data_IF_566890848944
#
_entry.id   IF_566890848944
#
_cell.length_a   1.000
_cell.length_b   1.000
_cell.length_c   1.000
_cell.angle_alpha   90.00
_cell.angle_beta   90.00
_cell.angle_gamma   90.00
#
_symmetry.space_group_name_H-M   'P 1'
#
loop_
_entity.id
_entity.type
_entity.pdbx_description
1 polymer ?
#
# COMPACT_ATOMS: atom_id res chain seq x y z
N UNK A 1 -22.36 14.88 -12.99
CA UNK A 1 -22.32 14.34 -11.46
C UNK A 1 -20.69 14.30 -11.49
N UNK A 2 -20.48 14.68 -10.36
CA UNK A 2 -18.79 14.18 -9.79
C UNK A 2 -18.50 12.95 -9.72
N UNK A 3 -17.91 12.10 -11.02
CA UNK A 3 -16.96 11.34 -11.10
C UNK A 3 -16.66 10.31 -9.39
N UNK A 4 -16.86 9.27 -9.23
CA UNK A 4 -16.69 8.49 -8.15
C UNK A 4 -15.35 8.35 -7.68
N UNK A 5 -15.05 8.74 -6.49
CA UNK A 5 -14.16 8.30 -5.75
C UNK A 5 -13.97 6.89 -4.52
N UNK A 6 -13.18 5.88 -5.08
CA UNK A 6 -13.86 4.37 -4.73
C UNK A 6 -12.37 4.15 -4.18
N UNK A 7 -12.80 3.60 -2.97
CA UNK A 7 -11.99 3.02 -1.96
C UNK A 7 -12.07 1.75 -2.13
N UNK A 8 -10.79 0.64 -2.57
CA UNK A 8 -11.01 -0.49 -2.81
C UNK A 8 -9.86 -1.57 -2.06
N UNK A 9 -10.78 -2.45 -0.97
CA UNK A 9 -9.57 -3.38 -0.36
C UNK A 9 -9.74 -4.68 -1.06
N UNK A 10 -8.46 -5.16 -1.90
CA UNK A 10 -8.26 -6.33 -2.63
C UNK A 10 -7.50 -7.41 -1.91
N UNK A 11 -8.33 -8.48 -1.51
CA UNK A 11 -7.36 -9.49 -0.78
C UNK A 11 -7.75 -10.58 -1.79
N UNK A 12 -7.38 -12.19 -1.60
CA UNK A 12 -7.63 -13.50 -2.44
C UNK A 12 -8.65 -13.57 -1.57
N UNK A 13 -9.17 -13.32 -0.26
CA UNK A 13 -11.26 -13.92 0.52
C UNK A 13 -11.80 -13.40 0.01
N UNK A 14 -11.91 -11.71 0.13
CA UNK A 14 -12.72 -10.65 0.29
C UNK A 14 -12.41 -9.70 -0.64
N UNK A 15 -13.41 -8.85 -1.12
CA UNK A 15 -13.10 -7.52 -1.91
C UNK A 15 -14.10 -6.48 -1.30
N UNK A 16 -13.62 -5.37 -0.70
CA UNK A 16 -14.33 -4.11 0.05
C UNK A 16 -14.20 -3.02 -0.97
N UNK A 17 -15.52 -2.47 -0.98
CA UNK A 17 -15.92 -1.00 -1.96
C UNK A 17 -15.94 -0.30 -0.97
N UNK A 18 -16.08 0.78 -0.99
CA UNK A 18 -16.55 2.09 -0.60
C UNK A 18 -16.34 3.14 -1.05
N UNK A 19 -17.10 4.35 -1.50
CA UNK A 19 -17.11 5.33 -2.30
C UNK A 19 -17.06 6.62 -1.23
N UNK A 20 -16.37 7.78 -1.48
CA UNK A 20 -15.97 8.74 -0.60
C UNK A 20 -17.39 9.36 -0.40
N UNK A 21 -18.10 9.60 0.69
CA UNK A 21 -19.27 10.53 0.98
C UNK A 21 -20.42 9.66 0.58
N UNK A 22 -20.37 8.64 0.97
CA UNK A 22 -21.62 7.40 0.15
C UNK A 22 -21.73 6.61 1.45
N UNK A 23 -22.52 6.14 1.89
CA UNK A 23 -23.13 5.20 2.86
C UNK A 23 -22.30 3.95 2.75
N UNK A 24 -23.41 3.39 1.75
CA UNK A 24 -23.31 2.20 0.90
C UNK A 24 -21.82 1.41 0.84
N UNK A 25 -21.58 0.29 1.27
CA UNK A 25 -20.67 -0.27 0.65
C UNK A 25 -20.68 -1.70 0.13
N UNK A 26 -19.97 -2.29 -0.23
CA UNK A 26 -19.59 -3.86 -1.03
C UNK A 26 -18.98 -4.48 -0.09
N UNK A 27 -19.23 -5.69 -0.01
CA UNK A 27 -18.39 -6.82 0.78
C UNK A 27 -18.72 -8.27 -0.39
N UNK A 28 -17.47 -8.42 -0.80
CA UNK A 28 -17.59 -9.99 -1.88
C UNK A 28 -16.94 -10.73 -1.71
N UNK A 29 -16.79 -11.98 -1.67
CA UNK A 29 -15.60 -13.31 -2.32
C UNK A 29 -14.88 -12.65 -3.40
N UNK A 30 -13.64 -12.58 -3.44
CA UNK A 30 -12.90 -12.15 -4.45
C UNK A 30 -12.72 -13.34 -5.28
N UNK A 31 -14.18 -13.81 -5.81
CA UNK A 31 -13.79 -14.73 -6.62
C UNK A 31 -14.46 -14.49 -8.10
N UNK A 32 -14.19 -14.85 -9.45
CA UNK A 32 -14.77 -15.41 -10.89
C UNK A 32 -15.08 -16.06 -11.60
N UNK A 33 -16.23 -16.45 -12.06
CA UNK A 33 -17.06 -17.59 -12.49
C UNK A 33 -17.32 -16.98 -14.00
N UNK A 34 -17.05 -18.12 -14.82
CA UNK A 34 -17.87 -17.60 -15.98
C UNK A 34 -18.54 -19.47 -16.15
N UNK A 35 -19.60 -18.94 -16.74
CA UNK A 35 -20.82 -19.47 -17.17
C UNK A 35 -20.25 -20.69 -18.37
N UNK A 36 -20.69 -22.22 -18.46
CA UNK A 36 -19.85 -22.78 -19.07
C UNK A 36 -20.17 -22.76 -20.44
N UNK A 37 -21.67 -22.89 -20.83
CA UNK A 37 -22.05 -22.62 -21.94
C UNK A 37 -22.43 -21.36 -22.83
N UNK A 38 -21.78 -20.39 -22.40
CA UNK A 38 -21.92 -18.82 -22.76
C UNK A 38 -20.83 -17.86 -22.33
N UNK A 39 -20.36 -17.05 -22.81
CA UNK A 39 -19.47 -16.31 -22.07
C UNK A 39 -20.29 -14.59 -21.25
N UNK A 40 -20.27 -15.71 -20.52
CA UNK A 40 -21.11 -14.70 -19.30
C UNK A 40 -20.03 -14.97 -17.71
N UNK A 41 -19.65 -13.80 -17.19
CA UNK A 41 -18.91 -13.80 -16.12
C UNK A 41 -19.67 -13.11 -15.09
N UNK A 42 -19.10 -13.54 -14.30
CA UNK A 42 -20.22 -13.50 -12.86
C UNK A 42 -19.21 -13.22 -11.29
N UNK A 43 -19.41 -12.69 -10.22
CA UNK A 43 -18.45 -12.25 -9.20
C UNK A 43 -19.23 -12.61 -7.51
N UNK A 44 -18.39 -12.95 -7.02
CA UNK A 44 -18.90 -13.00 -5.60
C UNK A 44 -19.68 -13.89 -5.25
N UNK A 45 -21.03 -13.57 -4.38
CA UNK A 45 -21.88 -14.53 -3.78
C UNK A 45 -22.57 -14.94 -5.52
N UNK A 46 -22.41 -14.21 -6.92
CA UNK A 46 -22.93 -15.04 -7.78
C UNK A 46 -22.35 -15.99 -8.62
N UNK A 47 -21.38 -15.81 -8.80
CA UNK A 47 -20.22 -16.65 -8.72
C UNK A 47 -20.14 -17.99 -8.25
N UNK A 48 -20.41 -17.88 -6.68
CA UNK A 48 -20.66 -19.02 -5.78
C UNK A 48 -22.07 -19.89 -6.43
N UNK A 49 -23.08 -19.06 -6.66
CA UNK A 49 -24.31 -19.63 -6.55
C UNK A 49 -24.60 -19.96 -8.21
N UNK A 50 -24.11 -20.11 -9.51
CA UNK A 50 -23.89 -20.73 -10.51
C UNK A 50 -22.87 -21.99 -10.52
N UNK A 51 -21.97 -21.99 -9.65
CA UNK A 51 -20.97 -23.33 -9.32
C UNK A 51 -21.51 -23.80 -8.48
N UNK A 52 -22.49 -24.05 -7.49
CA UNK A 52 -23.39 -24.91 -6.78
C UNK A 52 -24.28 -25.73 -7.58
N UNK A 53 -25.26 -24.79 -8.64
CA UNK A 53 -25.69 -25.19 -9.65
C UNK A 53 -25.08 -26.20 -11.10
N UNK A 54 -23.56 -26.36 -11.04
CA UNK A 54 -22.94 -27.17 -11.72
C UNK A 54 -23.00 -26.33 -13.08
N UNK A 55 -23.36 -24.99 -13.39
CA UNK A 55 -23.62 -24.29 -14.27
C UNK A 55 -22.28 -23.57 -14.65
N UNK A 56 -21.23 -23.24 -13.92
CA UNK A 56 -20.59 -22.52 -13.41
C UNK A 56 -18.29 -23.13 -13.20
N UNK A 57 -17.79 -22.61 -13.57
CA UNK A 57 -16.33 -22.67 -13.36
C UNK A 57 -15.72 -21.35 -12.77
N UNK A 58 -15.57 -21.51 -11.56
CA UNK A 58 -15.35 -20.79 -10.51
C UNK A 58 -13.55 -20.60 -10.42
N UNK A 59 -13.01 -19.50 -10.49
CA UNK A 59 -11.58 -18.82 -10.01
C UNK A 59 -11.76 -17.87 -8.73
N UNK A 60 -10.98 -18.81 -7.81
CA UNK A 60 -10.23 -18.20 -6.76
C UNK A 60 -8.68 -17.62 -6.92
N UNK A 61 -8.74 -17.04 -5.75
CA UNK A 61 -7.36 -16.83 -5.37
C UNK A 61 -6.53 -15.78 -6.68
N UNK A 62 -7.02 -14.97 -7.03
CA UNK A 62 -7.04 -13.89 -7.92
C UNK A 62 -5.37 -13.06 -7.82
N UNK A 63 -4.99 -12.60 -6.79
CA UNK A 63 -4.03 -12.29 -7.07
C UNK A 63 -2.70 -12.96 -6.51
N UNK A 64 -3.10 -13.93 -5.74
CA UNK A 64 -1.77 -15.02 -5.86
C UNK A 64 -1.46 -15.28 -6.97
N UNK A 65 -2.99 -15.13 -8.10
CA UNK A 65 -2.47 -15.82 -9.44
C UNK A 65 -1.50 -15.01 -10.09
N UNK A 66 -2.17 -13.80 -10.55
CA UNK A 66 -1.82 -12.72 -10.60
C UNK A 66 0.26 -12.23 -10.70
N UNK A 67 0.19 -13.02 -9.08
CA UNK A 67 1.64 -12.66 -8.36
C UNK A 67 2.69 -13.75 -8.89
N UNK A 68 1.90 -14.77 -9.31
CA UNK A 68 2.54 -16.50 -9.91
C UNK A 68 2.65 -16.54 -11.32
N UNK A 69 2.53 -15.40 -11.81
CA UNK A 69 2.14 -15.56 -13.11
C UNK A 69 0.96 -16.89 -14.16
N UNK A 70 0.16 -17.36 -12.97
CA UNK A 70 -0.73 -18.12 -12.93
C UNK A 70 -1.64 -18.53 -14.05
N UNK A 71 -2.00 -19.22 -14.48
CA UNK A 71 -3.62 -19.51 -15.48
C UNK A 71 -4.77 -20.22 -14.91
N UNK A 72 -5.84 -20.35 -15.41
CA UNK A 72 -6.84 -20.68 -15.29
C UNK A 72 -7.34 -21.39 -16.72
N UNK A 73 -7.91 -22.61 -16.61
CA UNK A 73 -8.63 -23.24 -17.74
C UNK A 73 -9.86 -23.28 -17.63
N UNK A 74 -10.51 -22.36 -18.23
CA UNK A 74 -12.28 -22.24 -18.05
C UNK A 74 -12.87 -22.72 -19.07
N UNK A 75 -13.90 -24.23 -19.55
CA UNK A 75 -14.50 -24.36 -20.63
C UNK A 75 -13.15 -24.43 -22.00
N UNK A 76 -12.60 -25.51 -21.25
CA UNK A 76 -11.27 -25.35 -22.48
C UNK A 76 -10.59 -24.40 -22.58
N UNK A 77 -10.87 -23.12 -22.44
CA UNK A 77 -9.69 -22.12 -23.17
C UNK A 77 -8.66 -21.49 -21.65
N UNK A 78 -7.42 -21.41 -21.55
CA UNK A 78 -6.50 -21.15 -20.64
C UNK A 78 -6.54 -19.58 -20.58
N UNK A 79 -6.48 -19.04 -19.67
CA UNK A 79 -7.15 -17.63 -19.16
C UNK A 79 -5.66 -17.00 -18.06
N UNK A 80 -4.95 -15.99 -18.94
CA UNK A 80 -3.59 -15.88 -17.39
C UNK A 80 -4.59 -14.81 -16.54
N UNK A 81 -3.55 -15.16 -15.36
CA UNK A 81 -4.33 -14.82 -14.04
C UNK A 81 -4.56 -12.83 -14.34
N UNK A 82 -4.10 -12.20 -15.07
CA UNK A 82 -4.31 -10.66 -15.48
C UNK A 82 -5.23 -10.23 -16.27
N UNK A 83 -5.42 -11.26 -16.67
CA UNK A 83 -7.18 -11.26 -17.52
C UNK A 83 -8.55 -11.57 -16.63
N UNK A 84 -8.42 -12.67 -16.15
CA UNK A 84 -9.01 -13.00 -15.02
C UNK A 84 -9.21 -11.61 -14.09
N UNK A 85 -8.13 -10.86 -13.64
CA UNK A 85 -8.31 -9.57 -12.82
C UNK A 85 -9.22 -8.60 -13.51
N UNK A 86 -8.59 -8.53 -14.75
CA UNK A 86 -9.56 -7.03 -15.61
C UNK A 86 -10.85 -7.61 -15.66
N UNK A 87 -11.44 -8.55 -15.62
CA UNK A 87 -12.66 -8.77 -15.96
C UNK A 87 -13.57 -9.05 -14.34
N UNK A 88 -12.86 -9.11 -13.37
CA UNK A 88 -13.18 -9.30 -11.82
C UNK A 88 -13.25 -7.52 -11.38
N UNK A 89 -12.35 -6.55 -11.36
CA UNK A 89 -12.46 -5.28 -11.67
C UNK A 89 -13.21 -4.72 -12.11
N UNK A 90 -13.75 -4.96 -13.11
CA UNK A 90 -14.80 -4.52 -14.49
C UNK A 90 -16.06 -4.90 -13.61
N UNK A 91 -15.86 -5.62 -13.16
CA UNK A 91 -17.66 -6.52 -12.80
C UNK A 91 -17.74 -5.86 -11.60
N UNK A 92 -17.03 -5.60 -10.79
CA UNK A 92 -17.25 -5.09 -9.39
C UNK A 92 -16.88 -3.62 -9.45
N UNK A 93 -16.08 -2.91 -10.14
CA UNK A 93 -16.54 -1.37 -10.29
C UNK A 93 -17.67 -0.94 -11.00
N UNK A 94 -18.47 -1.63 -11.64
CA UNK A 94 -19.70 -1.38 -12.08
C UNK A 94 -20.93 -1.78 -11.07
N UNK A 95 -20.74 -2.17 -9.57
CA UNK A 95 -21.39 -2.11 -8.35
C UNK A 95 -21.98 -0.85 -7.80
N UNK A 96 -20.81 -0.20 -7.73
CA UNK A 96 -21.01 1.22 -6.97
C UNK A 96 -21.48 2.51 -8.20
N UNK A 97 -21.16 1.96 -9.63
CA UNK A 97 -21.27 2.93 -10.65
C UNK A 97 -23.02 2.92 -10.73
N UNK A 98 -22.89 1.90 -11.02
CA UNK A 98 -24.85 1.41 -11.38
C UNK A 98 -26.12 1.61 -10.14
N UNK A 99 -24.81 1.85 -9.06
CA UNK A 99 -25.49 2.32 -7.51
C UNK A 99 -26.05 3.72 -7.60
N UNK A 100 -25.14 4.57 -8.00
CA UNK A 100 -24.86 5.97 -7.60
C UNK A 100 -25.29 6.55 -9.42
N UNK A 101 -25.74 5.84 -10.23
CA UNK A 101 -25.75 6.29 -11.64
C UNK A 101 -25.04 7.74 -11.94
N UNK A 102 -23.40 6.82 -11.92
CA UNK A 102 -21.89 7.44 -12.27
C UNK A 102 -21.06 6.43 -12.91
N UNK A 103 -21.03 7.20 -14.27
CA UNK A 103 -20.03 6.71 -15.32
C UNK A 103 -18.45 7.05 -15.24
N UNK A 104 -18.60 8.07 -14.35
CA UNK A 104 -16.95 8.28 -14.26
C UNK A 104 -16.47 7.92 -12.93
N UNK A 105 -15.20 7.32 -12.84
CA UNK A 105 -14.18 7.18 -11.88
C UNK A 105 -13.39 8.41 -11.92
N UNK A 106 -13.35 9.18 -10.80
CA UNK A 106 -12.59 10.21 -10.51
C UNK A 106 -11.55 9.94 -9.84
N UNK A 107 -11.52 9.06 -9.03
CA UNK A 107 -10.01 8.26 -8.31
C UNK A 107 -10.39 6.82 -7.99
N UNK A 108 -9.55 6.24 -7.95
CA UNK A 108 -9.58 4.52 -7.82
C UNK A 108 -8.22 4.08 -6.83
N UNK A 109 -8.36 4.25 -5.92
CA UNK A 109 -7.32 3.34 -4.84
C UNK A 109 -7.53 2.37 -3.94
N UNK A 110 -6.33 1.50 -4.78
CA UNK A 110 -6.85 0.08 -4.54
C UNK A 110 -5.84 -0.07 -3.09
N UNK A 111 -6.43 -0.91 -2.31
CA UNK A 111 -5.57 -0.76 -1.20
C UNK A 111 -5.82 -2.42 -0.40
N UNK A 112 -3.89 -2.97 0.10
CA UNK A 112 -3.53 -4.26 -0.31
C UNK A 112 -2.35 -4.94 0.96
N UNK A 113 -2.64 -5.79 1.10
CA UNK A 113 -2.06 -6.08 2.32
C UNK A 113 -0.45 -6.08 2.10
N UNK A 114 -0.01 -6.12 0.83
CA UNK A 114 1.41 -6.02 0.74
C UNK A 114 1.67 -4.98 -0.80
N UNK A 115 1.98 -4.20 -0.82
CA UNK A 115 2.42 -3.47 -2.15
C UNK A 115 3.45 -4.13 -2.52
N UNK A 116 3.65 -4.65 -3.63
CA UNK A 116 4.95 -4.98 -4.63
C UNK A 116 4.55 -4.66 -6.64
N UNK A 117 5.82 -4.57 -7.18
CA UNK A 117 5.39 -4.28 -8.12
C UNK A 117 5.09 -4.55 -9.23
N UNK A 118 5.33 -6.43 -9.27
CA UNK A 118 4.21 -6.98 -10.26
C UNK A 118 2.61 -6.74 -10.22
N UNK A 119 2.30 -6.73 -9.16
CA UNK A 119 1.07 -6.76 -8.48
C UNK A 119 0.70 -4.83 -9.20
N UNK A 120 1.52 -3.75 -9.12
CA UNK A 120 1.40 -2.72 -9.34
C UNK A 120 1.26 -2.67 -10.74
N UNK A 121 2.22 -3.09 -11.58
CA UNK A 121 2.04 -3.25 -12.82
C UNK A 121 0.62 -4.16 -13.49
N UNK A 122 0.26 -5.00 -12.92
CA UNK A 122 -0.78 -5.43 -13.37
C UNK A 122 -1.98 -5.15 -12.75
N UNK A 123 -2.13 -3.70 -12.15
CA UNK A 123 -3.32 -3.46 -11.49
C UNK A 123 -3.13 -1.77 -12.90
N UNK A 124 -1.98 -1.57 -13.13
CA UNK A 124 -2.06 -0.53 -13.98
C UNK A 124 -2.52 -1.08 -15.56
N UNK A 125 -2.26 -2.19 -15.83
CA UNK A 125 -2.78 -2.75 -17.05
C UNK A 125 -4.19 -2.85 -17.20
N UNK A 126 -5.03 -3.27 -15.59
CA UNK A 126 -6.12 -3.34 -15.42
C UNK A 126 -7.06 -1.51 -15.92
N UNK A 127 -6.38 -0.79 -15.08
CA UNK A 127 -6.58 0.58 -15.41
C UNK A 127 -6.88 1.03 -16.80
N UNK A 128 -5.71 0.45 -17.98
CA UNK A 128 -5.81 0.59 -19.30
C UNK A 128 -7.06 0.24 -19.89
N UNK A 129 -7.25 -1.08 -19.40
CA UNK A 129 -8.32 -2.28 -20.11
C UNK A 129 -9.98 -1.77 -19.49
N UNK A 130 -9.82 -0.83 -18.44
CA UNK A 130 -10.70 -0.21 -18.06
C UNK A 130 -11.15 1.64 -18.15
N UNK A 131 -10.46 1.69 -19.00
CA UNK A 131 -10.61 3.16 -19.49
C UNK A 131 -9.94 4.36 -18.37
N UNK A 132 -9.40 3.97 -17.44
CA UNK A 132 -9.49 4.79 -16.49
C UNK A 132 -8.29 5.21 -16.27
N UNK A 133 -7.90 6.44 -16.55
CA UNK A 133 -6.49 7.56 -16.58
C UNK A 133 -5.72 6.89 -15.30
N UNK A 134 -4.53 6.63 -16.12
CA UNK A 134 -3.31 5.76 -14.81
C UNK A 134 -3.05 6.51 -13.57
N UNK A 135 -3.20 8.24 -13.78
CA UNK A 135 -2.93 9.38 -13.03
C UNK A 135 -4.20 9.67 -11.97
N UNK A 136 -5.49 8.67 -11.71
CA UNK A 136 -6.42 8.45 -11.35
C UNK A 136 -6.15 7.20 -10.92
N UNK A 137 -5.32 6.08 -10.51
CA UNK A 137 -5.33 5.04 -10.37
C UNK A 137 -3.96 4.86 -9.31
N UNK A 138 -4.84 4.63 -7.91
CA UNK A 138 -3.74 4.59 -7.26
C UNK A 138 -3.38 3.72 -6.23
N UNK A 139 -2.58 3.10 -6.06
CA UNK A 139 -2.19 1.84 -4.80
C UNK A 139 -1.56 1.70 -3.17
N UNK A 140 -1.82 1.62 -2.33
CA UNK A 140 -1.50 1.58 -1.19
C UNK A 140 -0.96 0.42 -0.21
N UNK A 141 -0.89 0.64 0.71
CA UNK A 141 -1.06 -0.69 1.82
C UNK A 141 -1.80 -0.52 2.44
N UNK A 142 -2.31 -1.34 3.18
CA UNK A 142 -3.36 -1.73 4.72
C UNK A 142 -3.02 -0.64 5.57
N UNK A 143 -1.77 -0.81 6.20
CA UNK A 143 -1.34 0.07 6.78
C UNK A 143 -1.19 1.80 6.36
N UNK A 144 -1.06 1.88 5.22
CA UNK A 144 -1.52 3.33 4.87
C UNK A 144 -3.31 3.68 4.76
N UNK A 145 -3.44 2.80 4.22
CA UNK A 145 -4.95 3.60 3.86
C UNK A 145 -5.60 3.25 5.80
N UNK A 146 -5.32 2.41 6.73
CA UNK A 146 -5.50 2.71 8.38
C UNK A 146 -5.07 3.80 8.54
N UNK A 147 -3.80 4.31 8.40
CA UNK A 147 -3.57 6.05 8.97
C UNK A 147 -4.53 7.11 8.43
N UNK A 148 -5.02 7.47 6.56
CA UNK A 148 -6.40 7.72 6.33
C UNK A 148 -7.46 7.61 7.08
N UNK A 149 -7.74 6.44 7.40
CA UNK A 149 -9.43 6.32 8.36
C UNK A 149 -9.39 6.54 9.26
N UNK A 150 -8.02 6.77 9.89
CA UNK A 150 -7.73 6.72 11.57
C UNK A 150 -7.76 8.42 11.85
N UNK A 151 -7.13 9.14 11.28
CA UNK A 151 -6.75 10.52 11.10
C UNK A 151 -7.84 11.18 10.45
N UNK A 152 -9.27 10.64 9.73
CA UNK A 152 -10.48 11.63 9.71
C UNK A 152 -11.18 11.03 10.21
N UNK A 153 -11.07 10.22 11.60
CA UNK A 153 -12.62 9.99 12.86
C UNK A 153 -11.47 11.47 13.70
N UNK A 154 -12.43 11.55 14.52
CA UNK A 154 -12.81 12.83 15.88
C UNK A 154 -11.15 12.20 16.31
N UNK A 155 -10.59 13.20 16.81
CA UNK A 155 -9.41 13.75 18.11
C UNK A 155 -9.00 12.26 18.95
N UNK A 156 -10.44 12.46 19.11
CA UNK A 156 -10.40 11.32 20.44
C UNK A 156 -9.60 9.72 19.90
N UNK A 157 -10.17 9.36 18.71
CA UNK A 157 -9.61 8.13 18.40
C UNK A 157 -8.58 8.10 18.15
N UNK A 158 -7.60 8.77 17.96
CA UNK A 158 -6.44 8.69 17.38
C UNK A 158 -5.59 10.10 18.21
N UNK A 159 -5.73 10.01 19.56
CA UNK A 159 -5.26 11.10 21.26
C UNK A 159 -4.36 10.16 21.32
N UNK A 160 -3.80 8.59 21.31
CA UNK A 160 -2.88 7.86 21.38
C UNK A 160 -2.48 7.03 20.56
N UNK A 161 -2.09 5.46 20.81
CA UNK A 161 -1.78 4.67 19.55
C UNK A 161 -2.83 3.99 19.27
N UNK A 162 -3.27 3.75 18.50
CA UNK A 162 -4.33 3.24 17.39
C UNK A 162 -4.14 1.90 16.85
N UNK A 163 -4.99 0.92 17.62
CA UNK A 163 -4.58 -0.30 16.95
C UNK A 163 -5.47 -1.36 16.29
N UNK A 164 -5.00 -2.47 15.13
CA UNK A 164 -6.56 -2.86 14.82
C UNK A 164 -5.96 -4.51 14.42
N UNK A 165 -6.67 -5.29 15.62
CA UNK A 165 -6.63 -6.33 14.81
C UNK A 165 -7.38 -7.08 13.69
N UNK A 166 -6.59 -7.17 12.60
CA UNK A 166 -7.63 -8.02 11.53
C UNK A 166 -7.46 -9.28 11.42
N UNK A 167 -8.40 -10.36 11.45
CA UNK A 167 -8.75 -11.01 11.55
C UNK A 167 -9.57 -12.09 10.28
N UNK A 168 -8.67 -12.13 9.05
CA UNK A 168 -9.05 -12.87 8.09
C UNK A 168 -9.45 -14.64 7.77
N UNK A 169 -9.58 -15.05 6.81
CA UNK A 169 -9.84 -16.28 6.43
C UNK A 169 -8.58 -17.13 6.80
N UNK A 170 -7.43 -15.88 6.29
CA UNK A 170 -6.27 -17.39 5.91
C UNK A 170 -5.01 -16.09 6.45
N UNK A 171 -5.35 -15.21 7.57
CA UNK A 171 -4.45 -14.69 7.99
C UNK A 171 -4.95 -13.88 9.25
N UNK A 172 -4.04 -13.36 10.36
CA UNK A 172 -4.47 -12.65 11.38
C UNK A 172 -3.35 -11.60 11.90
N UNK A 173 -3.38 -10.14 11.69
CA UNK A 173 -2.61 -9.25 11.78
C UNK A 173 -3.15 -8.41 12.67
N UNK A 174 -1.88 -7.82 13.10
CA UNK A 174 -1.73 -6.41 14.43
C UNK A 174 -1.74 -5.50 13.20
N UNK A 175 -2.37 -4.05 13.23
CA UNK A 175 -2.10 -2.96 12.64
C UNK A 175 -1.56 -2.33 14.16
N UNK A 176 -0.92 -1.15 13.99
CA UNK A 176 -0.65 -0.04 14.99
C UNK A 176 -0.20 1.01 14.20
N UNK A 177 -0.85 1.81 14.97
CA UNK A 177 -0.42 3.64 14.33
C UNK A 177 -0.17 4.21 15.58
N UNK A 178 0.89 4.85 15.03
CA UNK A 178 1.59 5.85 16.71
C UNK A 178 1.65 7.35 15.70
N UNK A 179 1.18 8.15 16.34
CA UNK A 179 1.25 9.86 16.00
C UNK A 179 2.73 10.35 16.59
N UNK A 180 3.09 11.06 16.25
CA UNK A 180 4.66 11.85 16.68
C UNK A 180 4.04 13.09 16.53
N UNK A 181 4.32 14.40 17.42
CA UNK A 181 4.14 15.68 17.54
C UNK A 181 5.32 16.27 16.89
N UNK A 182 5.62 15.92 16.17
CA UNK A 182 7.14 17.47 15.75
C UNK A 182 6.87 18.83 15.58
N UNK A 183 7.99 19.37 15.79
CA UNK A 183 7.69 20.86 16.25
C UNK A 183 7.62 21.52 14.37
N UNK A 184 7.58 20.79 14.03
CA UNK A 184 7.30 21.24 12.56
C UNK A 184 6.89 20.60 11.05
N UNK A 185 6.51 19.49 11.66
CA UNK A 185 5.45 18.54 10.85
C UNK A 185 5.55 17.45 12.01
N UNK A 186 3.70 16.89 11.80
CA UNK A 186 3.51 15.56 12.39
C UNK A 186 3.90 14.49 11.51
N UNK A 187 4.27 13.79 12.28
CA UNK A 187 4.70 12.17 11.65
C UNK A 187 3.66 11.28 12.64
N UNK A 188 3.37 10.31 11.36
CA UNK A 188 2.28 9.38 11.96
C UNK A 188 2.81 8.07 11.59
N UNK A 189 3.44 7.10 12.33
CA UNK A 189 4.02 5.34 11.83
C UNK A 189 3.15 4.70 11.97
N UNK A 190 2.84 3.95 10.94
CA UNK A 190 2.34 2.36 11.08
C UNK A 190 2.64 1.28 10.62
N UNK A 191 2.64 0.31 11.56
CA UNK A 191 3.19 -0.99 11.59
C UNK A 191 2.08 -2.06 11.14
N UNK A 192 2.57 -2.95 10.72
CA UNK A 192 1.80 -4.54 10.62
C UNK A 192 2.73 -5.84 10.92
N UNK A 193 2.36 -6.44 12.12
CA UNK A 193 2.92 -7.37 12.17
C UNK A 193 1.34 -8.85 11.74
N UNK A 194 2.24 -9.30 11.25
CA UNK A 194 1.39 -11.03 11.05
C UNK A 194 1.36 -11.91 12.24
N UNK A 195 0.53 -12.16 12.66
CA UNK A 195 0.18 -13.20 13.97
C UNK A 195 0.63 -14.56 13.82
N UNK A 196 1.62 -15.19 14.64
CA UNK A 196 1.92 -16.50 14.07
C UNK A 196 0.92 -17.26 15.15
N UNK A 197 0.05 -16.86 15.57
CA UNK A 197 -1.58 -17.52 15.99
C UNK A 197 -2.93 -17.36 15.58
N UNK A 198 -2.35 -17.36 14.57
CA UNK A 198 -3.09 -17.20 13.30
C UNK A 198 -4.15 -18.66 13.09
N UNK A 199 -5.30 -18.85 13.57
CA UNK A 199 -6.31 -20.30 13.03
C UNK A 199 -7.31 -19.68 12.08
N UNK A 200 -7.42 -20.84 11.40
CA UNK A 200 -9.06 -21.32 10.60
C UNK A 200 -9.86 -20.57 11.62
N UNK A 201 -11.21 -19.78 10.61
CA UNK A 201 -12.60 -18.97 11.02
C UNK A 201 -13.37 -20.26 11.24
N UNK A 202 -13.78 -21.40 10.68
CA UNK A 202 -14.01 -22.91 10.89
C UNK A 202 -14.29 -23.20 12.21
N UNK A 203 -13.04 -22.87 13.38
CA UNK A 203 -12.80 -23.61 14.57
C UNK A 203 -14.46 -22.79 15.33
N UNK A 204 -14.37 -21.54 14.79
CA UNK A 204 -15.64 -20.73 15.62
C UNK A 204 -17.06 -21.68 15.34
N UNK A 205 -17.37 -22.45 14.55
CA UNK A 205 -18.77 -22.93 14.53
C UNK A 205 -18.97 -24.08 15.91
N UNK A 206 -17.81 -24.21 16.77
CA UNK A 206 -17.67 -24.89 17.73
C UNK A 206 -17.42 -23.94 18.77
N UNK A 207 -18.21 -24.54 20.27
CA UNK A 207 -18.28 -23.89 21.27
C UNK A 207 -16.51 -24.19 21.93
N UNK A 208 -16.28 -25.21 21.81
CA UNK A 208 -14.98 -25.39 22.15
C UNK A 208 -13.89 -24.89 21.50
N UNK A 209 -13.84 -24.94 19.78
CA UNK A 209 -13.27 -23.81 19.29
C UNK A 209 -13.66 -22.70 19.32
N UNK A 210 -14.79 -21.72 19.79
CA UNK A 210 -14.57 -20.44 19.86
C UNK A 210 -14.06 -19.86 21.18
N UNK A 211 -14.33 -20.88 22.25
CA UNK A 211 -13.13 -20.95 23.62
C UNK A 211 -11.56 -20.55 23.59
N UNK A 212 -11.00 -21.62 22.04
CA UNK A 212 -10.20 -21.67 22.02
C UNK A 212 -9.66 -20.16 21.12
N UNK A 213 -10.38 -19.82 20.40
CA UNK A 213 -10.29 -18.27 19.50
C UNK A 213 -10.25 -17.29 20.70
N UNK A 214 -10.74 -17.45 21.48
CA UNK A 214 -11.03 -16.34 22.87
C UNK A 214 -9.67 -16.13 23.69
N UNK A 215 -9.24 -17.15 23.81
CA UNK A 215 -7.66 -17.16 24.56
C UNK A 215 -6.58 -16.82 23.43
N UNK A 216 -6.94 -17.28 22.67
CA UNK A 216 -5.73 -16.66 21.52
C UNK A 216 -5.67 -15.20 20.94
N UNK A 217 -7.09 -14.75 21.00
CA UNK A 217 -7.06 -13.17 20.78
C UNK A 217 -6.63 -12.38 22.53
N UNK A 218 -6.76 -12.76 23.40
CA UNK A 218 -6.40 -12.69 24.95
C UNK A 218 -5.27 -12.59 24.93
N UNK A 219 -4.40 -13.65 24.46
CA UNK A 219 -3.11 -13.63 24.96
C UNK A 219 -2.42 -12.63 23.87
N UNK A 220 -2.70 -12.27 22.54
CA UNK A 220 -2.12 -11.78 21.59
C UNK A 220 -2.84 -9.74 21.74
N UNK A 221 -3.85 -9.87 22.44
CA UNK A 221 -4.05 -8.88 23.15
C UNK A 221 -3.52 -7.85 24.66
N UNK A 222 -2.78 -9.10 25.09
CA UNK A 222 -2.48 -8.78 26.37
C UNK A 222 -0.93 -8.26 25.93
N UNK A 223 -0.25 -9.40 25.53
CA UNK A 223 1.24 -8.68 24.47
C UNK A 223 1.01 -7.77 23.92
N UNK A 224 1.05 -7.41 23.12
CA UNK A 224 0.59 -6.12 22.09
C UNK A 224 0.06 -4.71 22.52
N UNK A 225 -0.75 -4.97 23.38
CA UNK A 225 -1.24 -3.87 24.13
C UNK A 225 -0.52 -3.61 25.66
N UNK A 226 0.07 -3.88 26.03
CA UNK A 226 1.39 -4.22 27.39
C UNK A 226 1.58 -2.82 27.19
N UNK A 227 2.06 -2.58 28.27
CA UNK A 227 2.79 -0.97 28.65
C UNK A 227 2.42 0.75 27.74
N UNK A 228 1.22 0.00 26.76
CA UNK A 228 1.52 0.99 25.86
C UNK A 228 0.27 1.83 26.14
N UNK A 229 -0.16 2.68 25.53
CA UNK A 229 -1.28 3.90 25.91
C UNK A 229 -2.31 3.87 24.56
N UNK A 230 -3.53 2.94 24.59
CA UNK A 230 -4.79 2.80 23.16
C UNK A 230 -5.38 4.26 23.57
N UNK A 231 -5.82 4.87 22.67
CA UNK A 231 -6.56 5.71 22.46
C UNK A 231 -8.30 4.78 21.84
N UNK A 232 -7.86 3.87 20.55
CA UNK A 232 -8.92 3.34 20.37
C UNK A 232 -8.31 1.84 19.77
N UNK A 233 -9.27 0.67 19.69
CA UNK A 233 -8.53 -0.80 19.15
C UNK A 233 -9.88 -0.82 18.02
N UNK A 234 -9.53 -1.04 16.79
CA UNK A 234 -10.42 -1.63 15.65
C UNK A 234 -10.15 -2.93 15.48
N UNK A 235 -11.13 -3.43 15.55
CA UNK A 235 -11.74 -4.87 14.98
C UNK A 235 -12.26 -5.39 13.46
N UNK A 236 -11.56 -5.78 12.69
CA UNK A 236 -11.57 -6.09 11.06
C UNK A 236 -11.39 -7.59 10.28
N UNK A 237 -12.26 -7.38 9.07
CA UNK A 237 -11.89 -9.25 9.12
C UNK A 237 -13.53 -10.28 9.25
N UNK A 238 -13.16 -10.86 8.59
CA UNK A 238 -14.37 -12.28 8.94
C UNK A 238 -14.72 -12.38 10.08
N UNK A 239 -13.78 -13.25 10.89
CA UNK A 239 -13.29 -13.64 12.00
C UNK A 239 -14.06 -12.55 12.95
N UNK A 240 -14.28 -11.49 12.90
CA UNK A 240 -15.19 -10.16 13.88
C UNK A 240 -16.53 -9.97 13.25
N UNK A 241 -17.09 -10.50 11.94
CA UNK A 241 -18.18 -10.47 11.61
C UNK A 241 -19.69 -11.03 12.77
N UNK A 242 -18.85 -11.98 13.50
CA UNK A 242 -19.16 -12.13 14.83
C UNK A 242 -18.39 -12.65 15.98
N UNK A 243 -18.70 -12.29 17.35
CA UNK A 243 -18.46 -11.53 18.06
C UNK A 243 -17.96 -12.28 19.75
N UNK A 244 -19.13 -12.77 19.54
CA UNK A 244 -20.11 -13.71 20.42
C UNK A 244 -18.82 -14.83 21.30
N UNK A 245 -18.03 -15.43 20.40
CA UNK A 245 -16.82 -16.20 21.05
C UNK A 245 -15.63 -14.98 21.65
N UNK A 246 -15.72 -14.52 21.37
CA UNK A 246 -14.73 -13.17 21.88
C UNK A 246 -14.72 -12.42 23.45
N UNK A 247 -15.81 -13.09 24.31
CA UNK A 247 -15.85 -12.85 25.68
C UNK A 247 -14.97 -11.97 26.33
N UNK A 248 -13.69 -13.31 26.45
CA UNK A 248 -12.45 -12.49 27.40
C UNK A 248 -11.65 -11.86 26.63
N UNK A 249 -11.65 -11.59 25.34
CA UNK A 249 -10.71 -11.01 24.65
C UNK A 249 -11.21 -9.04 24.69
N UNK A 250 -12.71 -9.37 24.60
CA UNK A 250 -13.21 -8.16 24.82
C UNK A 250 -13.15 -7.24 26.15
N UNK A 251 -13.38 -7.97 27.27
CA UNK A 251 -12.92 -7.57 28.70
C UNK A 251 -11.44 -6.74 28.62
N UNK A 252 -10.66 -7.35 27.52
CA UNK A 252 -9.22 -6.80 27.57
C UNK A 252 -8.70 -5.76 26.82
N UNK A 253 -9.66 -6.11 25.06
CA UNK A 253 -9.89 -4.83 24.31
C UNK A 253 -10.30 -3.75 24.60
N UNK A 254 -11.14 -3.82 25.85
CA UNK A 254 -12.38 -2.94 26.00
C UNK A 254 -11.54 -2.05 27.47
N UNK A 255 -10.56 -2.38 27.95
CA UNK A 255 -10.36 -2.20 29.56
C UNK A 255 -9.54 -0.47 28.82
N UNK A 256 -10.48 0.48 29.63
CA UNK A 256 -9.94 2.29 29.46
C UNK A 256 -10.10 2.90 27.97
N UNK A 257 -10.68 1.77 26.85
CA UNK A 257 -10.25 2.74 25.41
C UNK A 257 -11.72 2.46 24.81
N UNK A 258 -11.52 2.69 23.66
CA UNK A 258 -13.54 2.73 22.81
C UNK A 258 -13.01 1.18 21.87
N UNK A 259 -13.51 0.27 21.79
CA UNK A 259 -13.32 -0.97 20.95
C UNK A 259 -14.50 -0.53 19.70
N UNK A 260 -14.09 -0.78 18.20
CA UNK A 260 -14.92 -0.35 17.01
C UNK A 260 -14.83 -1.68 15.93
N UNK A 261 -15.84 -1.73 15.96
CA UNK A 261 -16.13 -3.01 14.66
C UNK A 261 -15.76 -2.36 13.17
N UNK A 262 -15.02 -2.29 12.37
CA UNK A 262 -15.27 -1.65 11.06
C UNK A 262 -14.28 -2.82 10.17
N UNK A 263 -15.94 -3.42 9.29
CA UNK A 263 -15.14 -4.40 8.28
C UNK A 263 -14.67 -3.54 7.04
N UNK A 264 -15.27 -2.33 6.78
CA UNK A 264 -14.90 -1.57 5.93
C UNK A 264 -13.18 -0.73 5.90
N UNK A 265 -12.84 -1.02 7.02
CA UNK A 265 -11.75 0.10 7.22
C UNK A 265 -10.71 0.47 6.31
N UNK A 266 -10.06 -0.61 5.89
CA UNK A 266 -9.05 -0.89 4.48
C UNK A 266 -9.62 0.65 3.39
N UNK A 267 -11.02 -0.01 2.43
CA UNK A 267 -11.84 0.55 2.01
C UNK A 267 -12.10 1.90 2.23
N UNK A 268 -12.24 2.13 3.24
CA UNK A 268 -12.77 3.90 3.39
C UNK A 268 -11.65 4.35 3.33
N UNK A 269 -10.64 3.96 4.10
CA UNK A 269 -9.39 4.57 4.12
C UNK A 269 -8.61 5.22 3.10
N UNK A 270 -8.60 4.40 2.05
CA UNK A 270 -8.37 4.20 0.44
C UNK A 270 -9.51 5.47 0.03
N UNK A 271 -10.50 5.52 0.18
CA UNK A 271 -11.59 6.37 -0.23
C UNK A 271 -11.54 7.84 0.20
N UNK A 272 -10.98 8.18 1.58
CA UNK A 272 -10.05 9.04 2.11
C UNK A 272 -9.17 9.79 1.44
N UNK A 273 -7.64 8.61 1.03
CA UNK A 273 -7.00 9.26 0.48
C UNK A 273 -7.09 9.64 -1.12
N UNK A 274 -8.34 8.59 -1.61
CA UNK A 274 -8.63 9.21 -3.16
C UNK A 274 -8.83 10.49 -2.82
N UNK A 275 -9.76 11.32 -1.79
CA UNK A 275 -10.54 12.37 -1.89
C UNK A 275 -8.98 13.38 -1.94
N UNK A 276 -8.10 13.05 -0.83
CA UNK A 276 -6.90 13.84 -0.64
C UNK A 276 -5.94 14.19 -1.99
N UNK A 277 -5.90 13.19 -2.62
CA UNK A 277 -5.30 13.81 -4.28
C UNK A 277 -5.77 14.66 -5.14
N UNK A 278 -6.99 14.78 -4.85
CA UNK A 278 -8.30 16.15 -5.60
C UNK A 278 -8.22 17.31 -4.90
N UNK A 279 -7.19 17.27 -3.47
CA UNK A 279 -7.11 18.93 -3.02
C UNK A 279 -5.76 19.54 -3.55
N UNK A 280 -5.43 20.64 -3.38
CA UNK A 280 -4.17 21.28 -3.89
C UNK A 280 -3.25 21.79 -2.38
N UNK A 281 -4.44 21.18 -1.37
CA UNK A 281 -3.37 21.16 -0.18
C UNK A 281 -4.49 20.31 0.80
N UNK A 282 -3.54 19.42 1.24
CA UNK A 282 -3.68 17.73 1.87
C UNK A 282 -4.25 18.85 3.37
N UNK A 283 -5.39 17.93 3.82
CA UNK A 283 -5.92 18.41 5.03
C UNK A 283 -5.43 17.77 5.96
N UNK A 284 -4.18 16.71 5.47
CA UNK A 284 -3.93 15.59 6.33
C UNK A 284 -2.49 16.41 6.27
N UNK A 285 -2.16 17.15 7.08
CA UNK A 285 -0.88 17.85 7.03
C UNK A 285 0.39 16.89 8.07
N UNK A 286 0.73 15.66 7.50
CA UNK A 286 1.54 14.52 8.16
C UNK A 286 2.54 14.43 7.32
N UNK A 287 3.55 13.55 7.07
CA UNK A 287 4.36 12.23 6.92
C UNK A 287 4.06 11.20 7.16
N UNK A 288 3.64 9.88 6.34
CA UNK A 288 2.77 9.08 6.95
C UNK A 288 4.22 8.02 6.86
N UNK A 289 4.75 7.19 7.64
CA UNK A 289 5.61 6.28 7.70
C UNK A 289 5.00 5.03 7.52
N UNK A 290 5.09 3.80 6.80
CA UNK A 290 4.04 2.96 6.66
C UNK A 290 4.62 2.12 5.43
N UNK A 291 4.12 0.73 5.67
CA UNK A 291 4.83 -0.42 4.16
C UNK A 291 4.30 0.81 3.31
N UNK A 292 4.95 0.57 2.26
CA UNK A 292 4.83 1.12 0.73
C UNK A 292 5.79 2.89 0.97
N UNK A 293 6.24 3.04 1.71
CA UNK A 293 6.80 4.21 1.85
C UNK A 293 8.16 4.33 2.13
N UNK A 294 8.63 5.22 1.89
CA UNK A 294 10.48 5.36 2.55
C UNK A 294 10.67 6.16 3.69
N UNK A 295 11.38 5.20 4.64
CA UNK A 295 11.37 5.14 6.48
C UNK A 295 12.63 6.43 6.29
N UNK A 296 13.31 6.54 5.54
CA UNK A 296 14.33 7.75 5.43
C UNK A 296 14.55 9.05 4.20
N UNK A 297 14.79 9.71 4.63
CA UNK A 297 15.22 11.19 3.82
C UNK A 297 16.88 10.60 2.88
N UNK A 298 16.42 10.65 1.62
CA UNK A 298 17.56 11.00 1.20
C UNK A 298 18.31 12.29 0.37
N UNK A 299 19.17 12.82 0.74
CA UNK A 299 19.63 14.25 0.12
C UNK A 299 21.41 14.28 -0.48
N UNK A 300 21.23 15.12 -1.13
CA UNK A 300 22.95 15.49 -1.73
C UNK A 300 23.28 16.83 -0.99
N UNK A 301 24.45 17.38 -0.86
CA UNK A 301 24.96 18.75 -0.81
C UNK A 301 25.10 18.96 -1.83
N UNK A 302 24.86 20.08 -2.27
CA UNK A 302 25.05 20.61 -3.79
C UNK A 302 25.38 21.87 -3.87
N UNK A 303 26.41 22.60 -4.51
CA UNK A 303 26.63 23.78 -5.04
C UNK A 303 25.43 24.87 -5.84
N UNK A 304 24.76 25.61 -5.54
CA UNK A 304 23.86 26.11 -6.32
C UNK A 304 23.49 27.79 -6.40
N UNK A 305 23.66 28.18 -7.53
CA UNK A 305 24.35 29.46 -7.58
C UNK A 305 25.43 30.08 -5.98
N UNK A 306 26.17 29.74 -5.93
CA UNK A 306 27.26 29.74 -5.05
C UNK A 306 27.41 29.37 -3.46
N UNK A 307 25.80 28.90 -3.49
CA UNK A 307 25.64 28.83 -2.48
C UNK A 307 25.27 26.75 -1.67
N UNK A 308 25.71 27.08 -1.29
CA UNK A 308 25.46 25.31 -0.55
C UNK A 308 24.02 25.20 0.17
N UNK A 309 23.88 24.16 -0.26
CA UNK A 309 22.20 23.66 -0.31
C UNK A 309 21.69 22.32 -0.06
N UNK A 310 20.92 21.79 0.53
CA UNK A 310 20.54 20.04 0.36
C UNK A 310 19.38 20.23 -0.29
N UNK A 311 19.89 19.44 -1.36
CA UNK A 311 18.55 18.67 -2.24
C UNK A 311 18.31 17.40 -2.14
N UNK A 312 16.79 17.80 -1.52
CA UNK A 312 16.53 16.28 -1.11
C UNK A 312 15.87 15.27 -2.61
N UNK A 313 16.77 14.50 -2.59
CA UNK A 313 16.23 13.59 -4.02
C UNK A 313 15.02 12.48 -3.85
N UNK A 314 14.58 12.26 -2.36
CA UNK A 314 13.77 11.71 -2.06
C UNK A 314 13.07 11.96 -0.34
N UNK A 315 12.27 11.94 -0.34
CA UNK A 315 11.60 12.46 1.45
C UNK A 315 11.03 11.10 2.10
N UNK A 316 11.53 11.17 3.39
CA UNK A 316 10.66 9.98 4.13
C UNK A 316 9.49 10.30 4.06
N UNK A 317 8.92 9.20 3.71
CA UNK A 317 7.34 9.13 3.56
C UNK A 317 6.79 9.10 2.52
N UNK A 318 7.75 9.74 1.02
CA UNK A 318 7.36 9.67 -0.09
C UNK A 318 6.84 8.05 -0.36
N UNK A 319 5.89 7.69 -1.88
CA UNK A 319 5.81 6.52 -1.90
C UNK A 319 7.46 5.86 -2.84
N UNK A 320 8.00 4.46 -2.41
CA UNK A 320 8.89 3.84 -2.58
C UNK A 320 8.78 4.05 -4.77
N UNK A 321 7.33 3.32 -5.52
CA UNK A 321 7.21 3.34 -6.24
C UNK A 321 7.56 4.41 -7.45
N UNK A 322 6.90 5.67 -6.58
CA UNK A 322 6.75 6.36 -7.49
C UNK A 322 7.87 7.49 -7.36
N UNK A 323 8.71 7.32 -6.26
CA UNK A 323 10.03 8.38 -5.95
C UNK A 323 10.56 8.16 -6.95
N UNK A 324 10.71 8.50 -8.01
CA UNK A 324 12.05 8.62 -9.22
C UNK A 324 12.27 10.29 -9.15
N UNK A 325 13.77 10.71 -9.35
CA UNK A 325 14.29 11.70 -9.39
C UNK A 325 15.31 11.43 -10.56
N UNK A 326 15.50 12.71 -11.25
CA UNK A 326 16.65 12.92 -12.17
C UNK A 326 17.41 13.96 -12.07
N UNK A 327 18.68 14.04 -11.82
CA UNK A 327 19.27 15.23 -11.34
C UNK A 327 20.64 15.51 -12.72
N UNK A 328 21.03 16.25 -13.16
CA UNK A 328 22.37 16.72 -13.45
C UNK A 328 23.44 17.29 -12.64
N UNK A 329 24.15 16.86 -12.28
CA UNK A 329 25.42 17.67 -11.71
C UNK A 329 26.75 17.62 -12.18
N UNK A 330 27.38 18.89 -11.76
CA UNK A 330 29.02 18.97 -12.29
C UNK A 330 29.83 18.40 -10.57
N UNK A 331 30.57 17.51 -11.08
CA UNK A 331 31.46 17.32 -10.11
C UNK A 331 32.68 18.17 -9.79
N UNK A 332 33.15 18.83 -8.62
CA UNK A 332 33.64 19.67 -8.27
C UNK A 332 34.53 19.05 -7.19
N UNK A 333 36.24 18.63 -7.49
CA UNK A 333 37.42 18.97 -6.35
C UNK A 333 37.25 17.10 -5.85
N UNK A 334 36.09 16.37 -6.55
CA UNK A 334 36.02 14.49 -5.48
C UNK A 334 35.86 13.81 -6.58
N UNK A 335 36.21 12.42 -6.60
CA UNK A 335 36.13 11.02 -7.30
C UNK A 335 35.00 10.52 -7.08
N UNK A 336 34.11 11.08 -6.26
CA UNK A 336 32.89 10.33 -5.82
C UNK A 336 31.66 11.13 -5.93
N UNK A 337 30.45 10.29 -5.81
CA UNK A 337 29.55 11.09 -5.34
C UNK A 337 28.81 10.47 -4.27
N UNK A 338 28.42 11.75 -2.91
CA UNK A 338 28.00 11.27 -2.03
C UNK A 338 26.63 11.76 -1.55
N UNK A 339 25.83 11.33 -0.11
CA UNK A 339 24.11 11.20 -0.13
C UNK A 339 24.05 10.96 1.26
N UNK A 340 23.54 12.04 1.70
CA UNK A 340 23.20 11.74 3.04
C UNK A 340 21.41 11.07 3.52
N UNK A 341 21.52 9.91 4.20
CA UNK A 341 20.61 9.05 4.70
C UNK A 341 20.41 9.56 5.69
N UNK A 342 18.70 10.08 5.64
CA UNK A 342 18.64 10.68 7.54
C UNK A 342 17.27 9.59 7.66
N UNK A 343 17.53 8.89 8.36
CA UNK A 343 16.03 7.94 9.16
C UNK A 343 15.80 8.65 9.66
N UNK A 344 14.38 8.19 10.32
CA UNK A 344 13.30 8.66 11.46
C UNK A 344 14.29 9.65 12.54
N UNK A 345 15.45 8.19 13.12
CA UNK A 345 16.15 8.82 14.49
C UNK A 345 17.47 9.59 13.50
N UNK A 346 17.85 10.81 13.93
CA UNK A 346 18.60 11.62 13.51
C UNK A 346 19.82 11.22 13.98
N UNK A 347 19.88 10.42 15.11
CA UNK A 347 21.19 9.64 15.43
C UNK A 347 21.84 8.57 14.63
N UNK A 348 20.86 7.84 14.05
CA UNK A 348 21.47 7.05 12.91
C UNK A 348 21.89 7.64 11.52
N UNK A 349 22.19 8.74 11.14
CA UNK A 349 22.24 9.82 10.04
C UNK A 349 23.22 9.14 9.47
N UNK A 350 23.57 8.80 8.10
CA UNK A 350 24.72 8.21 7.37
C UNK A 350 25.05 8.73 5.97
N UNK A 351 26.54 9.29 5.94
CA UNK A 351 26.74 9.25 4.51
C UNK A 351 26.97 7.78 3.94
N UNK A 352 26.37 8.10 2.74
CA UNK A 352 27.24 6.99 1.41
C UNK A 352 27.95 7.45 0.61
N UNK A 353 28.76 6.56 -0.16
CA UNK A 353 29.54 7.78 -0.97
C UNK A 353 29.76 6.18 -1.73
N UNK A 354 29.51 6.66 -3.49
CA UNK A 354 30.02 5.90 -4.87
C UNK A 354 30.84 6.23 -5.53
N UNK A 355 32.07 5.52 -5.66
CA UNK A 355 33.11 6.13 -5.97
C UNK A 355 32.71 5.68 -7.56
N UNK A 356 33.69 6.87 -8.21
CA UNK A 356 32.80 7.40 -9.86
C UNK A 356 34.31 6.53 -10.77
N UNK A 357 34.20 5.14 -10.17
CA UNK A 357 35.22 3.91 -11.30
C UNK A 357 34.88 3.67 -12.36
N UNK A 358 35.75 4.03 -13.22
CA UNK A 358 35.42 3.95 -14.75
C UNK A 358 35.13 5.57 -15.37
N UNK A 359 34.82 6.42 -14.69
CA UNK A 359 34.55 7.52 -15.44
C UNK A 359 36.05 8.11 -15.92
N UNK A 360 35.48 8.79 -17.18
CA UNK A 360 36.74 9.50 -17.66
C UNK A 360 37.37 10.42 -16.52
N UNK A 361 39.01 10.50 -16.49
CA UNK A 361 39.63 11.54 -15.69
C UNK A 361 40.37 12.72 -16.52
N UNK A 362 39.12 13.60 -16.17
CA UNK A 362 39.04 15.16 -16.98
C UNK A 362 39.69 16.07 -15.29
N UNK A 363 40.20 17.43 -16.28
CA UNK A 363 39.99 18.52 -15.16
C UNK A 363 38.90 18.74 -14.69
N UNK A 364 39.14 19.44 -13.40
CA UNK A 364 38.00 19.69 -12.22
C UNK A 364 36.52 20.59 -13.29
N UNK A 365 35.28 20.22 -12.49
CA UNK A 365 34.60 20.71 -13.02
C UNK A 365 34.14 20.57 -14.48
N UNK A 366 35.09 19.80 -15.39
CA UNK A 366 34.86 19.12 -16.51
C UNK A 366 33.87 17.77 -17.06
N UNK A 367 33.43 16.91 -16.11
CA UNK A 367 32.89 16.17 -15.48
C UNK A 367 31.41 16.54 -15.38
N UNK A 368 30.27 16.56 -16.07
CA UNK A 368 28.60 16.32 -15.64
C UNK A 368 28.24 14.87 -15.91
N UNK A 369 27.74 14.63 -14.61
CA UNK A 369 27.01 13.15 -14.68
C UNK A 369 25.41 13.82 -14.44
N UNK A 370 24.83 12.33 -15.33
CA UNK A 370 23.21 12.15 -14.79
C UNK A 370 23.25 11.49 -13.96
N UNK A 371 22.12 12.03 -12.64
CA UNK A 371 21.92 10.80 -11.56
C UNK A 371 20.21 10.78 -11.26
N UNK A 372 20.19 9.41 -12.04
CA UNK A 372 19.19 8.75 -11.52
C UNK A 372 19.05 7.59 -10.23
N UNK A 373 17.32 8.11 -9.82
CA UNK A 373 17.78 7.51 -8.53
C UNK A 373 15.86 6.91 -8.59
N UNK A 374 15.62 5.82 -8.39
CA UNK A 374 14.33 4.80 -8.10
C UNK A 374 15.06 3.75 -6.43
N UNK A 375 13.85 3.11 -6.23
CA UNK A 375 13.90 2.13 -5.51
C UNK A 375 12.82 1.16 -5.35
N UNK A 376 13.68 -0.30 -4.84
CA UNK A 376 13.05 -1.41 -5.27
C UNK A 376 12.62 -1.76 -4.15
N UNK A 377 12.33 -0.87 -3.05
CA UNK A 377 11.98 -1.30 -2.27
C UNK A 377 11.92 0.12 -0.76
N UNK A 378 11.12 -0.07 0.23
CA UNK A 378 11.47 0.91 1.23
C UNK A 378 12.70 1.08 2.32
N UNK A 379 13.49 -0.13 1.84
CA UNK A 379 15.12 0.42 2.14
C UNK A 379 16.14 0.08 1.34
N UNK A 380 15.71 0.14 0.28
CA UNK A 380 16.48 -0.30 -1.30
C UNK A 380 16.55 0.60 -1.62
N UNK A 381 17.86 1.90 -2.19
CA UNK A 381 18.04 2.79 -3.36
C UNK A 381 18.27 2.26 -4.32
N UNK A 382 18.21 2.53 -6.03
CA UNK A 382 18.78 2.25 -6.93
C UNK A 382 19.09 3.25 -7.62
N UNK A 383 20.75 3.66 -7.59
CA UNK A 383 21.04 4.59 -7.90
C UNK A 383 21.73 4.12 -9.60
N UNK A 384 21.47 4.94 -10.35
CA UNK A 384 22.22 4.98 -11.92
C UNK A 384 23.32 6.65 -12.11
N UNK A 385 24.40 6.39 -12.11
CA UNK A 385 25.09 7.17 -12.71
C UNK A 385 25.77 7.36 -14.22
N UNK A 386 25.47 8.38 -14.87
CA UNK A 386 26.03 7.93 -16.39
C UNK A 386 27.17 9.83 -16.34
N UNK A 387 27.74 9.33 -17.39
CA UNK A 387 28.61 10.55 -17.91
C UNK A 387 27.77 11.22 -18.85
N UNK A 388 27.23 12.56 -18.48
CA UNK A 388 26.36 13.21 -19.76
C UNK A 388 27.55 14.35 -20.18
N UNK A 389 29.05 14.43 -19.97
CA UNK A 389 29.68 15.11 -20.85
C UNK A 389 29.01 16.81 -20.94
N UNK A 390 30.18 17.47 -22.20
CA UNK A 390 29.45 19.01 -22.22
C UNK A 390 29.01 18.79 -23.67
N UNK A 391 28.93 17.91 -24.79
CA UNK A 391 28.70 18.06 -25.95
C UNK A 391 30.25 17.63 -26.34
N UNK A 392 30.72 18.49 -27.84
CA UNK A 392 32.17 18.63 -27.65
C UNK A 392 33.05 18.79 -27.18
N UNK A 393 33.19 19.81 -26.25
CA UNK A 393 33.96 20.16 -25.40
C UNK A 393 34.47 19.16 -24.69
N UNK A 394 33.83 18.55 -24.06
CA UNK A 394 33.89 17.05 -23.27
C UNK A 394 33.08 16.30 -23.76
N UNK A 395 33.30 14.99 -24.05
CA UNK A 395 32.40 13.99 -25.10
C UNK A 395 31.68 13.40 -23.49
N UNK A 396 30.36 12.74 -24.04
CA UNK A 396 29.77 11.81 -23.43
C UNK A 396 30.19 10.59 -23.65
N UNK A 397 30.86 10.16 -22.22
CA UNK A 397 31.17 8.63 -22.03
C UNK A 397 30.15 7.69 -21.77
N UNK A 398 30.18 6.52 -22.11
CA UNK A 398 29.50 5.19 -21.92
C UNK A 398 29.96 4.47 -20.77
N UNK A 399 30.45 5.38 -19.57
CA UNK A 399 30.85 5.37 -18.50
C UNK A 399 29.09 5.33 -17.61
N UNK A 400 29.22 4.37 -16.89
CA UNK A 400 27.67 4.04 -16.42
C UNK A 400 28.49 3.39 -15.25
N UNK A 401 27.63 3.51 -13.90
CA UNK A 401 27.47 3.10 -12.43
C UNK A 401 26.67 2.80 -12.30
N UNK A 402 26.04 1.54 -11.54
CA UNK A 402 24.90 1.07 -11.40
C UNK A 402 24.49 0.36 -10.08
N UNK A 403 24.21 1.05 -8.72
CA UNK A 403 24.43 0.96 -7.44
C UNK A 403 23.06 1.01 -6.70
N UNK A 404 23.38 -0.46 -6.38
CA UNK A 404 21.94 -0.62 -4.80
C UNK A 404 22.40 -0.21 -3.48
N UNK A 405 21.50 0.46 -2.67
CA UNK A 405 22.40 1.05 -1.65
C UNK A 405 21.20 0.86 -0.45
N UNK A 406 21.41 -0.10 0.81
CA UNK A 406 20.38 -0.15 1.69
C UNK A 406 20.27 1.59 2.51
N UNK A 407 19.39 1.64 2.97
CA UNK A 407 18.75 3.25 3.40
C UNK A 407 18.87 3.25 5.11
#
# INVERSE_FOLDING_TARGET
MDGLIIGLDLCDAYTRICCHDREKSWCLPTVICRKKDEDAWFVGEEAYAYTLVGEGIIVDKLIKMVRKEGTATLGGTKYEGLDLLKMFLKKILKLPMEEFFCEEVKQLVITMQKVDGKLMDAIMYCADFLEIPRDRVHIISHTESFVYYALSQKKEVWSNQVGVFDLSEDAFHYHELKVQRGLRKMMVIAEDEALEESFNLDILDTVSGGKLADKILSSCAERLLQKKLFSSIFLTGKGFERHDWATDSMKILCSRRKVYMEPELFARGAAFKGMDYLQEKTPYPFTCICQGRLRSTVSMRVLHKERESQLVVAAAGDSWYEAKSTVDLIVDHQDYVEFMVTPMDPKQKRLIKIPLEGFPRRQDRTLRIGISFGFLDEKTMAVVLKDKGFGELFPATEAVIRQEVML
#
